data_IF_891437943311
#
_entry.id   IF_891437943311
#
_cell.length_a   1.000
_cell.length_b   1.000
_cell.length_c   1.000
_cell.angle_alpha   90.00
_cell.angle_beta   90.00
_cell.angle_gamma   90.00
#
_symmetry.space_group_name_H-M   'P 1'
#
loop_
_entity.id
_entity.type
_entity.pdbx_description
1 polymer ?
#
# COMPACT_ATOMS: atom_id res chain seq x y z
N UNK A 1 6.52 -14.12 14.70
CA UNK A 1 5.63 -14.58 14.01
C UNK A 1 5.90 -13.21 13.04
N UNK A 2 5.77 -13.20 12.44
CA UNK A 2 5.64 -12.62 11.22
C UNK A 2 4.27 -11.71 10.99
N UNK A 3 4.14 -10.65 11.58
CA UNK A 3 2.21 -10.23 11.33
C UNK A 3 2.34 -9.79 9.61
N UNK A 4 1.01 -10.31 9.43
CA UNK A 4 0.71 -10.68 8.43
C UNK A 4 -0.85 -9.72 8.17
N UNK A 5 -0.34 -8.38 7.60
CA UNK A 5 -2.27 -8.15 7.62
C UNK A 5 -2.60 -7.55 5.92
N UNK A 6 -3.80 -7.25 6.18
CA UNK A 6 -4.67 -6.99 4.74
C UNK A 6 -3.62 -5.72 4.13
N UNK A 7 -3.55 -5.57 2.72
CA UNK A 7 -2.95 -4.32 2.36
C UNK A 7 -3.84 -2.68 3.22
N UNK A 8 -4.95 -3.27 3.23
CA UNK A 8 -6.47 -2.35 3.89
C UNK A 8 -6.45 -2.06 5.52
N UNK A 9 -5.78 -3.14 6.12
CA UNK A 9 -5.98 -2.81 7.32
C UNK A 9 -4.44 -2.20 7.62
N UNK A 10 -3.47 -2.65 6.82
CA UNK A 10 -2.17 -1.90 7.26
C UNK A 10 -2.14 -0.54 6.44
N UNK A 11 -2.78 0.01 5.78
CA UNK A 11 -3.16 1.71 5.31
C UNK A 11 -4.02 2.23 5.97
N UNK A 12 -5.19 1.78 6.89
CA UNK A 12 -5.96 2.17 7.37
C UNK A 12 -4.80 2.16 9.35
N UNK A 13 -4.43 1.92 9.46
CA UNK A 13 -3.02 1.72 10.75
C UNK A 13 -2.07 2.63 10.54
N UNK A 14 -1.65 2.92 9.15
CA UNK A 14 -1.04 4.45 8.98
C UNK A 14 -1.18 5.94 9.80
N UNK A 15 -0.32 6.79 10.32
CA UNK A 15 -0.42 7.95 10.86
C UNK A 15 -0.52 8.41 9.40
N UNK A 16 -0.60 10.03 9.58
CA UNK A 16 -1.31 10.62 8.41
C UNK A 16 0.13 11.40 7.64
N UNK A 17 1.41 11.18 8.49
CA UNK A 17 2.33 11.45 7.60
C UNK A 17 3.08 10.27 6.53
N UNK A 18 2.46 8.89 7.38
CA UNK A 18 3.37 7.64 6.35
C UNK A 18 2.64 7.68 5.51
N UNK A 19 1.17 7.89 5.83
CA UNK A 19 0.07 7.51 4.70
C UNK A 19 0.52 8.57 3.87
N UNK A 20 0.49 9.75 3.72
CA UNK A 20 1.24 10.96 2.69
C UNK A 20 2.46 10.73 1.93
N UNK A 21 3.08 9.75 2.62
CA UNK A 21 4.65 9.37 1.84
C UNK A 21 3.75 8.35 0.91
N UNK A 22 3.72 7.12 1.66
CA UNK A 22 3.24 5.72 1.17
C UNK A 22 1.95 6.19 0.27
N UNK A 23 1.14 7.05 0.07
CA UNK A 23 0.55 7.52 -1.16
C UNK A 23 1.57 7.74 -2.53
N UNK A 24 2.15 8.65 -2.03
CA UNK A 24 3.32 9.29 -3.19
C UNK A 24 4.01 8.68 -4.00
N UNK A 25 4.93 7.98 -3.19
CA UNK A 25 6.03 7.07 -3.53
C UNK A 25 5.46 5.54 -3.87
N UNK A 26 4.19 5.13 -3.09
CA UNK A 26 3.59 3.90 -4.11
C UNK A 26 2.88 4.39 -5.25
N UNK A 27 2.11 5.64 -5.46
CA UNK A 27 1.38 6.04 -6.61
C UNK A 27 2.85 6.02 -7.86
N UNK A 28 3.99 6.71 -7.56
CA UNK A 28 4.92 6.70 -8.14
C UNK A 28 5.78 5.32 -9.28
N UNK A 29 5.67 4.32 -8.04
CA UNK A 29 6.13 3.17 -8.08
C UNK A 29 5.57 2.46 -8.73
N UNK A 30 3.92 2.71 -8.92
CA UNK A 30 2.69 1.76 -9.68
C UNK A 30 2.63 2.54 -10.85
N UNK A 31 3.10 3.39 -11.20
CA UNK A 31 2.27 4.42 -11.89
C UNK A 31 1.25 4.37 -11.71
N UNK A 32 0.93 5.50 -11.41
CA UNK A 32 -0.87 5.82 -11.06
C UNK A 32 -1.15 7.20 -10.51
N UNK A 33 -2.21 7.61 -10.40
CA UNK A 33 -2.51 8.87 -9.95
C UNK A 33 -2.63 8.49 -8.52
N UNK A 34 -1.45 9.76 -7.63
CA UNK A 34 -2.05 9.68 -6.00
C UNK A 34 -3.48 9.25 -5.38
N UNK A 35 -4.61 9.95 -6.29
CA UNK A 35 -6.21 9.76 -6.00
C UNK A 35 -6.04 8.25 -6.00
N UNK A 36 -5.51 7.89 -7.51
CA UNK A 36 -6.01 6.09 -7.61
C UNK A 36 -5.12 5.41 -6.54
N UNK A 37 -3.75 5.72 -5.86
CA UNK A 37 -2.87 5.05 -5.05
C UNK A 37 -4.20 4.94 -3.47
N UNK A 38 -4.48 6.26 -3.47
CA UNK A 38 -5.40 6.69 -2.22
C UNK A 38 -6.76 5.46 -2.42
N UNK A 39 -7.00 5.52 -3.52
CA UNK A 39 -8.32 4.90 -3.58
C UNK A 39 -8.23 3.47 -3.33
N UNK A 40 -7.41 2.81 -3.36
CA UNK A 40 -6.82 1.34 -3.06
C UNK A 40 -6.59 1.27 -1.54
N UNK A 41 -5.92 2.47 -1.26
CA UNK A 41 -5.75 2.21 0.25
C UNK A 41 -7.00 2.06 1.13
N UNK A 42 -8.31 2.86 0.75
CA UNK A 42 -9.02 3.37 1.00
C UNK A 42 -9.87 1.91 0.81
N UNK A 43 -10.18 0.95 0.03
CA UNK A 43 -10.65 -0.20 -0.75
C UNK A 43 -11.98 0.16 -1.38
N UNK A 44 -12.00 1.42 -2.05
CA UNK A 44 -13.23 2.07 -2.85
C UNK A 44 -12.24 1.99 -4.40
N UNK A 45 -11.27 1.18 -4.36
CA UNK A 45 -10.43 0.70 -5.74
C UNK A 45 -9.99 -0.98 -5.58
N UNK A 46 -9.65 -2.01 -6.15
CA UNK A 46 -9.23 -2.83 -6.40
C UNK A 46 -7.70 -2.72 -6.79
N UNK A 47 -5.93 -2.95 -6.24
CA UNK A 47 -5.26 -3.17 -7.03
C UNK A 47 -5.28 -4.18 -7.53
N UNK A 48 -4.60 -3.88 -9.14
CA UNK A 48 -4.92 -4.66 -10.28
C UNK A 48 -3.58 -5.75 -9.87
N UNK A 49 -3.64 -6.87 -10.16
CA UNK A 49 -2.76 -8.20 -9.93
C UNK A 49 -1.42 -7.74 -10.23
N UNK A 50 -1.02 -7.17 -11.53
CA UNK A 50 -0.16 -7.22 -11.81
C UNK A 50 1.50 -6.14 -11.08
N UNK A 51 0.23 -5.75 -10.45
CA UNK A 51 0.81 -4.52 -9.22
C UNK A 51 1.37 -5.00 -7.81
N UNK A 52 0.29 -5.91 -7.39
CA UNK A 52 0.10 -6.11 -5.48
C UNK A 52 1.83 -7.23 -5.10
N UNK A 53 2.38 -7.60 -6.23
CA UNK A 53 3.89 -8.39 -5.48
C UNK A 53 4.56 -7.39 -5.29
N UNK A 54 4.75 -6.29 -6.36
CA UNK A 54 5.63 -4.97 -6.62
C UNK A 54 5.39 -4.10 -5.02
N UNK A 55 3.87 -3.92 -4.96
CA UNK A 55 3.83 -3.22 -3.62
C UNK A 55 3.85 -4.20 -2.42
N UNK A 56 3.47 -5.16 -1.96
CA UNK A 56 4.16 -5.81 -1.12
C UNK A 56 5.34 -6.01 -0.86
N UNK A 57 6.14 -6.17 -1.31
CA UNK A 57 7.89 -5.87 -1.64
C UNK A 57 8.36 -4.86 -0.85
N UNK A 58 7.86 -3.40 -1.81
CA UNK A 58 8.25 -1.99 -0.99
C UNK A 58 7.60 -2.17 0.41
N UNK A 59 6.28 -2.54 0.68
CA UNK A 59 5.92 -2.55 2.45
C UNK A 59 6.64 -3.27 3.14
N UNK A 60 6.97 -4.23 2.45
CA UNK A 60 8.13 -5.32 3.71
C UNK A 60 9.73 -5.15 3.69
N UNK A 61 9.74 -4.75 2.80
CA UNK A 61 11.43 -3.58 2.76
C UNK A 61 11.11 -2.49 3.68
N UNK A 62 9.93 -1.39 3.82
CA UNK A 62 10.01 0.09 4.29
C UNK A 62 9.94 -0.24 5.30
N UNK A 63 7.97 -0.96 6.07
CA UNK A 63 7.34 -1.00 7.27
C UNK A 63 8.17 -2.00 7.81
N UNK A 64 8.18 -3.36 6.82
CA UNK A 64 8.87 -4.07 7.73
C UNK A 64 7.39 -5.22 8.06
N UNK A 65 6.83 -5.11 7.35
CA UNK A 65 5.55 -5.88 7.37
C UNK A 65 5.16 -6.66 6.48
N UNK A 66 4.46 -7.74 6.51
CA UNK A 66 4.00 -8.36 5.16
C UNK A 66 2.40 -8.06 5.05
N UNK A 67 2.33 -7.68 3.69
CA UNK A 67 0.84 -7.49 3.46
C UNK A 67 0.08 -8.40 2.23
N UNK A 68 -1.09 -8.61 2.30
CA UNK A 68 -1.98 -9.61 1.39
C UNK A 68 -2.97 -8.78 0.66
N UNK A 69 -3.76 -8.93 -0.44
CA UNK A 69 -4.88 -7.73 -1.03
C UNK A 69 -5.74 -8.75 -1.93
#
# INVERSE_FOLDING_TARGET
MEQTKTFIEFWRGLDIHSREELRTVGAKMLFVATSTFNAYGCGARQIPLSKREALAKFIAEKYQINVTF
#
